data_IF_432097123470
#
_entry.id   IF_432097123470
#
_cell.length_a   1.000
_cell.length_b   1.000
_cell.length_c   1.000
_cell.angle_alpha   90.00
_cell.angle_beta   90.00
_cell.angle_gamma   90.00
#
_symmetry.space_group_name_H-M   'P 1'
#
loop_
_entity.id
_entity.type
_entity.pdbx_description
1 polymer ?
#
# COMPACT_ATOMS: atom_id res chain seq x y z
N UNK A 1 -15.35 5.35 -27.04
CA UNK A 1 -14.95 3.82 -26.40
C UNK A 1 -13.11 4.00 -26.87
N UNK A 2 -12.46 3.64 -25.80
CA UNK A 2 -10.94 3.67 -25.59
C UNK A 2 -10.85 2.39 -26.55
N UNK A 3 -9.75 2.50 -27.52
CA UNK A 3 -9.59 1.34 -28.38
C UNK A 3 -7.96 1.44 -28.24
N UNK A 4 -7.44 0.64 -28.28
CA UNK A 4 -5.65 0.46 -28.30
C UNK A 4 -5.44 1.17 -30.21
N UNK A 5 -4.28 1.56 -30.29
CA UNK A 5 -4.37 1.94 -32.03
C UNK A 5 -3.85 0.48 -32.77
N UNK A 6 -3.15 -0.43 -31.76
CA UNK A 6 -2.45 -1.48 -32.74
C UNK A 6 -3.32 -2.42 -32.26
N UNK A 7 -4.53 -3.42 -32.48
CA UNK A 7 -4.72 -4.70 -33.02
C UNK A 7 -5.74 -5.16 -30.87
N UNK A 8 -5.59 -6.51 -30.77
CA UNK A 8 -6.37 -7.17 -30.11
C UNK A 8 -5.34 -7.02 -29.08
N UNK A 9 -5.41 -7.28 -27.96
CA UNK A 9 -4.64 -7.12 -26.17
C UNK A 9 -4.40 -8.18 -25.69
N UNK A 10 -3.22 -8.92 -25.59
CA UNK A 10 -3.22 -10.04 -24.29
C UNK A 10 -4.02 -9.70 -23.29
N UNK A 11 -4.30 -10.71 -22.64
CA UNK A 11 -4.94 -10.46 -21.17
C UNK A 11 -4.38 -11.37 -20.36
N UNK A 12 -3.23 -11.02 -19.47
CA UNK A 12 -2.82 -11.45 -18.53
C UNK A 12 -3.60 -11.82 -17.09
N UNK A 13 -3.21 -12.79 -16.38
CA UNK A 13 -3.47 -12.15 -15.39
C UNK A 13 -2.83 -11.53 -13.82
N UNK A 14 -3.43 -11.35 -13.28
CA UNK A 14 -2.71 -10.03 -12.60
C UNK A 14 -1.34 -10.85 -11.76
N UNK A 15 -1.41 -12.27 -11.18
CA UNK A 15 -0.37 -12.59 -10.46
C UNK A 15 0.93 -13.33 -11.66
N UNK A 16 0.68 -12.91 -13.01
CA UNK A 16 1.72 -13.10 -14.06
C UNK A 16 2.39 -12.01 -14.19
N UNK A 17 1.77 -10.66 -13.93
CA UNK A 17 2.86 -9.62 -13.97
C UNK A 17 3.32 -8.86 -12.50
N UNK A 18 3.34 -9.76 -11.32
CA UNK A 18 3.63 -9.27 -10.16
C UNK A 18 3.39 -9.82 -9.45
N UNK A 19 4.41 -9.81 -7.81
CA UNK A 19 3.73 -10.13 -6.63
C UNK A 19 2.42 -9.34 -5.54
N UNK A 20 1.69 -10.11 -5.00
CA UNK A 20 0.52 -9.05 -4.54
C UNK A 20 1.29 -9.54 -2.87
N UNK A 21 1.49 -8.86 -2.29
CA UNK A 21 1.60 -8.76 -0.68
C UNK A 21 0.55 -8.31 -0.42
N UNK A 22 -0.41 -9.00 0.59
CA UNK A 22 -1.35 -8.54 1.47
C UNK A 22 -0.25 -7.60 2.48
N UNK A 23 -1.07 -6.60 2.76
CA UNK A 23 -0.34 -5.51 4.22
C UNK A 23 -0.96 -6.32 5.32
N UNK A 24 -0.04 -5.75 6.92
CA UNK A 24 -1.21 -5.90 7.90
C UNK A 24 -2.12 -4.99 8.19
N UNK A 25 -3.03 -5.38 9.16
CA UNK A 25 -4.06 -4.43 9.72
C UNK A 25 -3.68 -4.20 11.37
N UNK A 26 -3.82 -2.93 11.65
CA UNK A 26 -3.14 -2.24 12.91
C UNK A 26 -4.08 -1.76 13.62
N UNK A 27 -4.29 -2.12 14.75
CA UNK A 27 -5.43 -1.60 16.16
C UNK A 27 -4.61 -0.51 16.75
N UNK A 28 -5.46 0.80 17.27
CA UNK A 28 -5.14 1.65 17.79
C UNK A 28 -4.23 1.68 19.09
N UNK A 29 -3.70 0.51 19.59
CA UNK A 29 -2.71 0.61 20.30
C UNK A 29 -1.12 0.24 19.94
N UNK A 30 -1.71 -0.26 18.24
CA UNK A 30 -0.04 0.03 17.84
C UNK A 30 0.55 0.89 17.66
N UNK A 31 0.12 1.83 17.04
CA UNK A 31 0.46 3.29 16.87
C UNK A 31 1.28 3.70 18.15
N UNK A 32 2.10 4.35 17.98
CA UNK A 32 2.82 5.45 18.18
C UNK A 32 3.36 6.70 17.71
N UNK A 33 3.55 7.90 18.65
CA UNK A 33 3.67 9.21 18.48
C UNK A 33 5.18 9.33 17.78
N UNK A 34 6.28 8.69 18.23
CA UNK A 34 7.18 8.77 17.71
C UNK A 34 8.61 7.60 18.38
N UNK A 35 9.54 7.03 17.41
CA UNK A 35 10.53 5.74 18.33
C UNK A 35 10.16 4.61 17.60
N UNK A 36 8.84 4.28 16.42
CA UNK A 36 8.69 3.50 16.40
C UNK A 36 8.78 3.00 14.81
N UNK A 37 8.48 2.38 13.88
CA UNK A 37 8.42 1.89 12.66
C UNK A 37 7.46 2.78 11.44
N UNK A 38 7.77 3.10 10.33
CA UNK A 38 7.00 3.79 9.57
C UNK A 38 5.97 3.06 8.76
N UNK A 39 5.14 3.54 8.79
CA UNK A 39 4.00 2.51 8.27
C UNK A 39 2.87 3.75 7.10
N UNK A 40 2.82 2.70 6.48
CA UNK A 40 1.16 3.73 5.81
C UNK A 40 0.03 2.52 6.38
N UNK A 41 -1.03 3.95 6.54
CA UNK A 41 -2.32 3.73 7.13
C UNK A 41 -3.47 4.19 5.50
N UNK A 42 -4.36 3.04 5.81
CA UNK A 42 -4.98 3.80 4.73
C UNK A 42 -5.77 4.45 4.81
N UNK A 43 -6.16 5.05 5.91
CA UNK A 43 -6.41 6.26 5.88
C UNK A 43 -6.36 7.33 5.80
N UNK A 44 -4.84 7.31 5.05
CA UNK A 44 -4.04 8.65 4.93
C UNK A 44 -3.81 8.72 3.11
N UNK A 45 -4.05 7.26 2.85
CA UNK A 45 -3.81 7.29 1.48
C UNK A 45 -5.05 8.09 1.13
N UNK A 46 -6.04 8.06 1.76
CA UNK A 46 -7.67 9.01 1.36
C UNK A 46 -7.80 10.20 1.67
N UNK A 47 -6.50 10.73 2.49
CA UNK A 47 -6.87 12.18 3.00
C UNK A 47 -5.57 12.94 3.19
N UNK A 48 -4.32 11.96 2.91
CA UNK A 48 -2.95 13.26 3.20
C UNK A 48 -1.73 12.64 2.07
N UNK A 49 -1.84 11.55 1.54
CA UNK A 49 -1.29 11.29 0.16
C UNK A 49 -1.60 11.74 -0.94
N UNK A 50 -1.17 11.98 -1.80
CA UNK A 50 -1.34 12.18 -3.08
C UNK A 50 -1.13 10.83 -4.14
N UNK A 51 -1.14 11.22 -5.67
CA UNK A 51 -0.87 10.26 -6.62
C UNK A 51 0.30 9.26 -6.35
N UNK A 52 1.20 9.90 -5.58
CA UNK A 52 2.57 9.39 -5.00
C UNK A 52 3.09 10.16 -3.31
N UNK A 53 4.15 8.92 -2.72
CA UNK A 53 4.63 9.85 -1.78
C UNK A 53 6.06 9.12 -1.28
N UNK A 54 7.29 9.60 -0.87
CA UNK A 54 8.68 9.49 -0.53
C UNK A 54 8.90 8.67 0.38
N UNK A 55 8.25 9.14 1.52
CA UNK A 55 7.56 8.80 3.02
C UNK A 55 6.37 8.32 3.76
N UNK A 56 6.37 8.09 4.52
CA UNK A 56 5.31 7.40 5.39
C UNK A 56 4.77 8.68 6.97
N UNK A 57 3.72 8.63 7.07
CA UNK A 57 3.36 9.97 8.09
C UNK A 57 3.00 9.30 9.41
N UNK A 58 2.52 8.12 9.83
CA UNK A 58 2.13 6.95 11.07
C UNK A 58 3.37 5.90 10.96
N UNK A 59 3.16 5.79 12.58
CA UNK A 59 4.43 4.88 13.50
C UNK A 59 3.66 4.03 14.22
N UNK A 60 4.62 2.75 13.92
CA UNK A 60 3.77 1.39 15.12
C UNK A 60 5.05 1.18 15.85
N UNK A 61 4.38 0.30 16.87
CA UNK A 61 5.47 -0.39 17.74
C UNK A 61 6.65 -0.99 16.88
N UNK A 62 8.04 -0.40 17.80
CA UNK A 62 9.41 -1.35 16.72
C UNK A 62 9.12 -2.99 16.70
N UNK A 63 8.50 -3.20 17.95
CA UNK A 63 8.43 -5.14 18.37
C UNK A 63 7.78 -5.58 16.87
N UNK A 64 7.35 -4.68 16.32
CA UNK A 64 6.34 -5.30 15.45
C UNK A 64 7.01 -5.76 13.95
N UNK A 65 8.19 -5.50 13.89
CA UNK A 65 9.01 -6.01 12.55
C UNK A 65 8.88 -6.95 12.24
N UNK A 66 9.58 -7.89 12.92
CA UNK A 66 8.99 -9.57 12.18
C UNK A 66 7.81 -9.70 11.30
N UNK A 67 6.81 -8.99 12.25
CA UNK A 67 5.48 -9.34 11.39
C UNK A 67 4.88 -8.09 10.29
N UNK A 68 5.83 -7.47 9.93
CA UNK A 68 5.58 -6.23 8.84
C UNK A 68 5.95 -7.02 7.42
N UNK A 69 5.30 -6.37 6.29
CA UNK A 69 5.51 -6.61 4.91
C UNK A 69 6.15 -5.14 4.77
N UNK A 70 7.40 -4.81 3.78
CA UNK A 70 7.72 -3.49 3.74
C UNK A 70 7.83 -3.14 2.11
N UNK A 71 6.77 -2.34 2.04
CA UNK A 71 7.10 -1.36 0.58
C UNK A 71 8.13 -1.07 0.58
N UNK A 72 8.41 -1.40 -0.79
CA UNK A 72 10.09 -0.86 -1.23
C UNK A 72 9.59 0.08 -2.54
N UNK A 73 10.62 1.33 -2.83
CA UNK A 73 10.25 2.24 -3.39
C UNK A 73 10.07 1.61 -5.20
N UNK A 74 9.12 2.04 -5.78
CA UNK A 74 8.68 1.41 -6.96
C UNK A 74 7.46 0.20 -6.93
N UNK A 75 7.20 0.24 -5.90
CA UNK A 75 5.88 -0.58 -4.99
C UNK A 75 4.67 0.19 -5.38
N UNK A 76 3.51 -0.68 -5.78
CA UNK A 76 2.06 0.21 -6.29
C UNK A 76 1.71 -0.28 -4.62
N UNK A 77 0.87 0.35 -4.05
CA UNK A 77 0.13 0.22 -3.46
C UNK A 77 -1.11 0.20 -3.34
N UNK A 78 -2.26 -0.65 -3.25
CA UNK A 78 -3.37 -0.56 -3.61
C UNK A 78 -4.24 -0.63 -2.26
N UNK A 79 -5.48 -0.20 -2.01
CA UNK A 79 -6.46 -0.02 -0.93
C UNK A 79 -7.61 -0.82 -1.60
N UNK A 80 -7.92 -2.16 -0.59
CA UNK A 80 -8.88 -2.71 -0.96
C UNK A 80 -10.62 -2.63 -0.23
N UNK A 81 -10.42 -1.29 0.59
CA UNK A 81 -11.34 -0.79 1.51
C UNK A 81 -11.88 0.35 1.12
N UNK A 82 -13.11 0.84 0.27
CA UNK A 82 -14.05 1.76 0.19
C UNK A 82 -14.88 1.96 1.35
N UNK A 83 -15.38 2.89 2.20
CA UNK A 83 -16.74 2.78 2.50
C UNK A 83 -17.62 2.90 1.28
N UNK A 84 -18.74 1.95 1.30
CA UNK A 84 -19.86 2.29 0.73
C UNK A 84 -20.73 3.37 1.42
#
# INVERSE_FOLDING_TARGET
MLTFKEGEVEWKALGEIGEFIRGKRFTKADYVEDGGISVIHYGEIYTRYGVYTTHSLSQVRADMAASLRYAKHGDVVITDVGRL
#
